data_IF_538274349900
#
_entry.id   IF_538274349900
#
_cell.length_a   1.000
_cell.length_b   1.000
_cell.length_c   1.000
_cell.angle_alpha   90.00
_cell.angle_beta   90.00
_cell.angle_gamma   90.00
#
_symmetry.space_group_name_H-M   'P 1'
#
loop_
_entity.id
_entity.type
_entity.pdbx_description
1 polymer ?
#
# COMPACT_ATOMS: atom_id res chain seq x y z
N UNK A 1 -4.79 29.83 -2.85
CA UNK A 1 -4.84 29.21 -1.45
C UNK A 1 -6.33 30.13 -1.06
N UNK A 2 -7.49 29.42 -0.42
CA UNK A 2 -9.03 30.21 -0.15
C UNK A 2 -8.65 31.05 1.46
N UNK A 3 -7.02 30.85 2.01
CA UNK A 3 -6.78 31.77 2.82
C UNK A 3 -6.24 32.61 3.08
N UNK A 4 -6.38 33.91 2.94
CA UNK A 4 -5.17 34.91 2.78
C UNK A 4 -4.35 35.37 4.22
N UNK A 5 -4.62 34.71 5.10
CA UNK A 5 -3.22 34.31 6.48
C UNK A 5 -3.06 32.72 5.91
N UNK A 6 -1.65 32.93 6.80
CA UNK A 6 -1.19 32.06 6.70
C UNK A 6 -1.25 30.64 8.07
N UNK A 7 -1.23 31.34 8.93
CA UNK A 7 -1.59 31.55 10.52
C UNK A 7 -2.45 30.32 10.25
N UNK A 8 -3.87 31.29 9.86
CA UNK A 8 -5.27 29.92 9.49
C UNK A 8 -4.74 28.77 8.74
N UNK A 9 -4.32 29.44 7.19
CA UNK A 9 -4.14 27.61 6.80
C UNK A 9 -3.25 26.72 7.70
N UNK A 10 -2.22 27.04 8.35
CA UNK A 10 -1.47 26.08 8.58
C UNK A 10 -1.97 25.47 10.12
N UNK A 11 -3.30 26.39 10.62
CA UNK A 11 -3.81 25.76 11.73
C UNK A 11 -5.30 24.90 11.12
N UNK A 12 -5.62 24.99 10.25
CA UNK A 12 -6.68 24.36 9.74
C UNK A 12 -6.18 23.14 8.66
N UNK A 13 -4.76 22.98 8.82
CA UNK A 13 -3.89 21.82 8.07
C UNK A 13 -3.56 20.90 8.86
N UNK A 14 -3.05 21.21 10.60
CA UNK A 14 -2.79 20.91 11.57
C UNK A 14 -3.94 20.36 12.33
N UNK A 15 -5.32 20.76 11.91
CA UNK A 15 -6.27 20.01 12.71
C UNK A 15 -6.94 18.95 11.88
N UNK A 16 -6.87 19.24 10.25
CA UNK A 16 -7.34 18.17 9.55
C UNK A 16 -6.19 16.80 9.40
N UNK A 17 -4.99 17.07 9.20
CA UNK A 17 -4.02 16.04 9.82
C UNK A 17 -3.89 15.44 10.94
N UNK A 18 -4.17 16.13 12.48
CA UNK A 18 -4.84 15.33 13.12
C UNK A 18 -6.00 14.90 13.38
N UNK A 19 -7.41 14.70 12.89
CA UNK A 19 -8.63 14.44 12.41
C UNK A 19 -7.97 13.32 11.75
N UNK A 20 -7.77 12.84 10.57
CA UNK A 20 -7.47 12.18 9.81
C UNK A 20 -6.88 10.81 10.28
N UNK A 21 -5.60 11.34 11.03
CA UNK A 21 -4.40 10.51 11.82
C UNK A 21 -5.41 9.67 13.03
N UNK A 22 -6.50 10.08 13.62
CA UNK A 22 -6.95 10.18 14.98
C UNK A 22 -7.67 9.18 14.26
N UNK A 23 -8.41 9.44 13.07
CA UNK A 23 -9.18 8.54 12.72
C UNK A 23 -8.87 7.05 12.19
N UNK A 24 -7.86 7.21 11.34
CA UNK A 24 -7.11 5.53 11.29
C UNK A 24 -6.35 5.55 12.42
N UNK A 25 -6.52 5.81 13.17
CA UNK A 25 -5.45 5.19 14.42
C UNK A 25 -6.89 4.59 15.29
N UNK A 26 -7.97 5.25 15.55
CA UNK A 26 -9.28 4.63 15.75
C UNK A 26 -9.48 3.43 14.91
N UNK A 27 -9.49 3.30 13.44
CA UNK A 27 -9.69 2.10 12.73
C UNK A 27 -8.87 0.85 12.93
N UNK A 28 -7.76 1.61 13.09
CA UNK A 28 -6.70 -0.08 12.77
C UNK A 28 -7.24 -0.53 14.56
N UNK A 29 -7.25 0.47 15.89
CA UNK A 29 -7.75 -0.15 16.92
C UNK A 29 -8.73 -0.70 17.13
N UNK A 30 -9.89 -0.07 16.53
CA UNK A 30 -11.03 -1.32 16.23
C UNK A 30 -10.88 -2.25 15.52
N UNK A 31 -10.17 -2.31 14.46
CA UNK A 31 -9.60 -3.89 13.23
C UNK A 31 -8.94 -4.58 14.52
N UNK A 32 -8.14 -4.13 14.78
CA UNK A 32 -7.02 -5.23 16.05
C UNK A 32 -8.23 -6.10 17.23
N UNK A 33 -8.83 -5.27 17.86
CA UNK A 33 -10.11 -5.60 18.49
C UNK A 33 -10.69 -6.80 18.33
N UNK A 34 -11.26 -6.78 17.18
CA UNK A 34 -12.11 -7.18 16.02
C UNK A 34 -11.03 -8.79 15.94
N UNK A 35 -10.08 -8.83 16.33
CA UNK A 35 -9.26 -9.73 16.46
C UNK A 35 -8.80 -10.08 14.66
N UNK A 36 -8.02 -9.56 14.19
CA UNK A 36 -7.78 -9.00 12.91
C UNK A 36 -6.48 -10.78 12.52
N UNK A 37 -6.83 -11.58 11.89
CA UNK A 37 -6.47 -13.11 11.03
C UNK A 37 -4.92 -12.79 10.73
N UNK A 38 -4.39 -13.48 10.76
CA UNK A 38 -3.23 -13.98 10.17
C UNK A 38 -2.98 -14.01 8.88
N UNK A 39 -1.93 -13.84 8.06
CA UNK A 39 -1.89 -14.19 6.50
C UNK A 39 -3.28 -13.50 5.88
N UNK A 40 -3.58 -14.96 4.90
CA UNK A 40 -4.57 -14.67 3.79
C UNK A 40 -5.80 -14.19 4.08
N UNK A 41 -6.01 -14.39 5.42
CA UNK A 41 -7.98 -14.23 5.81
C UNK A 41 -7.62 -12.49 6.45
N UNK A 42 -6.53 -11.92 6.53
CA UNK A 42 -6.18 -10.37 6.97
C UNK A 42 -6.60 -9.73 5.81
N UNK A 43 -6.71 -9.52 4.33
CA UNK A 43 -6.74 -9.08 3.66
C UNK A 43 -8.08 -8.54 2.82
N UNK A 44 -9.14 -9.74 3.04
CA UNK A 44 -10.62 -9.47 2.83
C UNK A 44 -11.35 -8.69 4.21
N UNK A 45 -10.90 -9.25 5.22
CA UNK A 45 -11.70 -8.84 6.59
C UNK A 45 -11.08 -7.62 6.55
N UNK A 46 -9.75 -6.89 6.67
CA UNK A 46 -9.31 -5.59 6.54
C UNK A 46 -10.46 -4.76 5.39
N UNK A 47 -10.37 -5.35 4.28
CA UNK A 47 -10.89 -4.45 3.36
C UNK A 47 -12.76 -4.15 3.81
N UNK A 48 -13.05 -4.99 4.04
CA UNK A 48 -14.62 -4.78 4.84
C UNK A 48 -14.79 -4.18 6.14
N UNK A 49 -13.84 -4.38 7.11
CA UNK A 49 -13.77 -3.39 8.14
C UNK A 49 -13.81 -1.64 7.83
N UNK A 50 -13.02 -1.62 6.72
CA UNK A 50 -12.41 -0.42 5.83
C UNK A 50 -13.63 0.35 5.46
N UNK A 51 -14.82 -0.90 5.08
CA UNK A 51 -16.21 -0.21 4.70
C UNK A 51 -15.64 0.01 2.98
N UNK A 52 -14.58 -0.45 2.06
CA UNK A 52 -14.37 -0.29 1.05
C UNK A 52 -15.07 -1.57 0.00
N UNK A 53 -15.60 -1.59 -1.09
CA UNK A 53 -15.76 -2.30 -1.99
C UNK A 53 -15.29 -1.96 -3.08
N UNK A 54 -14.77 -3.37 -3.54
CA UNK A 54 -14.31 -3.50 -4.88
C UNK A 54 -14.90 -4.49 -6.32
N UNK A 55 -15.06 -3.29 -7.34
CA UNK A 55 -16.01 -3.61 -7.92
C UNK A 55 -15.18 -3.76 -9.24
N UNK A 56 -14.88 -5.19 -9.31
CA UNK A 56 -14.16 -5.33 -10.59
C UNK A 56 -14.88 -6.61 -11.03
N UNK A 57 -15.15 -6.83 -11.95
CA UNK A 57 -16.02 -8.27 -12.86
C UNK A 57 -14.77 -9.40 -12.38
N UNK A 58 -15.48 -10.32 -11.99
CA UNK A 58 -14.94 -11.63 -11.67
C UNK A 58 -13.87 -12.30 -12.89
N UNK A 59 -14.53 -12.07 -13.99
CA UNK A 59 -13.63 -12.70 -15.06
C UNK A 59 -12.38 -12.35 -15.71
N UNK A 60 -11.89 -10.65 -14.72
CA UNK A 60 -11.59 -9.61 -14.90
C UNK A 60 -10.07 -10.57 -13.81
N UNK A 61 -10.64 -10.78 -12.73
CA UNK A 61 -10.14 -11.39 -11.83
C UNK A 61 -9.66 -12.83 -12.34
N UNK A 62 -9.98 -13.52 -13.05
CA UNK A 62 -10.10 -14.81 -13.41
C UNK A 62 -8.63 -14.71 -14.56
N UNK A 63 -8.59 -13.90 -15.01
CA UNK A 63 -6.89 -13.75 -15.83
C UNK A 63 -6.00 -13.39 -14.88
N UNK A 64 -5.97 -13.19 -13.33
CA UNK A 64 -4.96 -13.83 -12.93
C UNK A 64 -3.94 -14.93 -12.66
N UNK A 65 -3.03 -15.30 -13.50
CA UNK A 65 -2.08 -16.58 -13.26
C UNK A 65 -2.33 -16.89 -11.99
N UNK A 66 -2.70 -18.19 -11.96
CA UNK A 66 -2.72 -19.07 -10.54
C UNK A 66 -1.42 -19.49 -10.04
N UNK A 67 -0.50 -19.77 -11.06
CA UNK A 67 1.03 -20.21 -10.75
C UNK A 67 1.76 -19.29 -11.57
N UNK A 68 3.10 -19.69 -10.89
CA UNK A 68 4.26 -18.86 -11.86
C UNK A 68 4.22 -17.43 -11.35
N UNK A 69 5.78 -17.21 -12.19
CA UNK A 69 5.99 -15.61 -11.46
C UNK A 69 5.22 -14.89 -12.21
N UNK A 70 4.66 -13.19 -11.48
CA UNK A 70 3.99 -12.64 -12.21
C UNK A 70 4.55 -11.24 -11.10
N UNK A 71 4.79 -10.25 -11.75
CA UNK A 71 4.91 -8.67 -12.03
C UNK A 71 3.59 -8.18 -11.50
N UNK A 72 2.65 -7.66 -10.79
CA UNK A 72 1.36 -6.47 -10.93
C UNK A 72 2.25 -5.29 -10.36
N UNK A 73 1.93 -3.93 -11.43
CA UNK A 73 2.19 -2.73 -10.98
C UNK A 73 0.71 -2.16 -11.56
N UNK A 74 1.11 -1.15 -10.52
CA UNK A 74 -0.56 0.02 -10.89
C UNK A 74 -0.11 1.20 -10.35
N UNK A 75 -1.15 2.31 -10.62
CA UNK A 75 -0.94 3.99 -10.31
C UNK A 75 -1.16 3.41 -8.93
N UNK A 76 -0.77 4.71 -7.79
CA UNK A 76 -1.04 5.12 -6.61
C UNK A 76 -1.71 6.38 -5.95
N UNK A 77 -2.48 6.10 -6.62
CA UNK A 77 -3.49 7.56 -6.13
C UNK A 77 -3.91 7.67 -4.32
N UNK A 78 -4.66 6.53 -3.92
CA UNK A 78 -4.64 6.72 -2.55
C UNK A 78 -3.75 6.04 -1.55
N UNK A 79 -2.59 5.61 -1.82
CA UNK A 79 -1.34 5.43 -0.62
C UNK A 79 -1.63 4.02 -0.40
N UNK A 80 -2.35 3.70 1.15
CA UNK A 80 -2.03 2.79 1.82
C UNK A 80 -3.58 1.74 1.23
N UNK A 81 -4.73 2.16 0.83
CA UNK A 81 -5.53 1.69 -0.02
C UNK A 81 -5.23 0.86 -1.21
N UNK A 82 -4.31 0.91 -2.01
CA UNK A 82 -4.29 0.66 -3.29
C UNK A 82 -3.37 -0.60 -2.87
N UNK A 83 -2.38 -0.59 -2.31
CA UNK A 83 -2.13 -1.92 -1.70
C UNK A 83 -2.73 -2.79 -1.36
N UNK A 84 -4.05 -2.44 0.02
CA UNK A 84 -4.36 -3.13 0.07
C UNK A 84 -5.73 -4.01 -0.85
N UNK A 85 -6.07 -3.02 -1.74
CA UNK A 85 -7.15 -3.21 -2.80
C UNK A 85 -6.47 -4.52 -3.15
N UNK A 86 -5.17 -4.34 -4.42
CA UNK A 86 -4.30 -5.12 -4.97
C UNK A 86 -4.40 -6.56 -4.46
N UNK A 87 -3.73 -6.36 -2.93
CA UNK A 87 -3.55 -7.80 -2.64
C UNK A 87 -4.76 -8.66 -2.00
N UNK A 88 -5.84 -8.03 -1.62
CA UNK A 88 -7.07 -8.55 -1.91
C UNK A 88 -7.50 -8.99 -3.10
N UNK A 89 -7.68 -8.27 -4.20
CA UNK A 89 -7.74 -8.49 -5.85
C UNK A 89 -6.60 -10.09 -5.94
N UNK A 90 -5.52 -10.08 -5.74
CA UNK A 90 -4.37 -11.13 -5.71
C UNK A 90 -4.81 -12.48 -4.75
N UNK A 91 -5.37 -12.15 -3.81
CA UNK A 91 -6.01 -13.36 -2.89
C UNK A 91 -7.23 -14.12 -3.23
N UNK A 92 -7.27 -13.50 -3.41
CA UNK A 92 -8.75 -14.36 -4.51
C UNK A 92 -8.15 -15.52 -5.25
N UNK A 93 -7.29 -15.10 -6.00
CA UNK A 93 -6.52 -16.31 -6.51
C UNK A 93 -5.36 -17.19 -6.37
N UNK A 94 -4.65 -16.40 -5.35
CA UNK A 94 -3.37 -17.02 -4.55
C UNK A 94 -2.68 -16.42 -3.74
N UNK A 95 -2.24 -16.85 -2.57
CA UNK A 95 -1.45 -16.45 -1.62
C UNK A 95 0.11 -15.95 -1.34
N UNK A 96 0.92 -16.10 -2.28
CA UNK A 96 2.32 -16.33 -2.54
C UNK A 96 2.55 -15.15 -2.98
N UNK A 97 2.12 -13.81 -2.58
CA UNK A 97 2.30 -12.61 -3.08
C UNK A 97 3.50 -11.80 -2.36
N UNK A 98 3.90 -11.17 -2.60
CA UNK A 98 4.76 -9.62 -1.74
C UNK A 98 4.52 -8.57 -2.05
N UNK A 99 4.70 -7.53 -1.58
CA UNK A 99 4.20 -6.06 -1.77
C UNK A 99 5.43 -5.36 -1.55
N UNK A 100 6.07 -4.64 -2.36
CA UNK A 100 7.45 -3.70 -2.45
C UNK A 100 6.40 -3.01 -1.42
N UNK A 101 7.15 -2.34 0.07
CA UNK A 101 6.20 -1.26 0.73
C UNK A 101 7.44 -0.38 1.35
N UNK A 102 7.10 0.92 1.79
CA UNK A 102 7.97 1.64 3.02
C UNK A 102 7.90 0.93 4.21
N UNK A 103 8.78 1.16 4.68
CA UNK A 103 9.45 0.31 5.87
C UNK A 103 7.95 1.21 7.19
N UNK A 104 7.31 1.99 6.53
CA UNK A 104 6.36 2.39 7.74
C UNK A 104 4.45 1.29 7.95
N UNK A 105 4.72 0.51 7.13
CA UNK A 105 3.65 -0.76 7.14
C UNK A 105 4.26 -2.05 7.68
N UNK A 106 6.06 -2.18 7.82
CA UNK A 106 6.39 -3.12 8.20
C UNK A 106 6.36 -3.11 10.23
N UNK A 107 5.80 -4.14 10.88
CA UNK A 107 5.49 -3.89 12.44
C UNK A 107 4.26 -3.95 12.26
N UNK A 108 3.15 -4.49 11.25
CA UNK A 108 2.17 -5.14 11.35
C UNK A 108 1.96 -6.87 11.60
N UNK A 109 2.09 -7.59 12.58
CA UNK A 109 2.67 -9.29 12.39
C UNK A 109 2.10 -9.86 11.88
N UNK A 110 0.57 -9.41 11.43
CA UNK A 110 -0.38 -10.69 10.79
C UNK A 110 -0.03 -10.44 8.90
N UNK A 111 0.40 -8.80 8.65
CA UNK A 111 1.20 -9.36 7.04
C UNK A 111 2.22 -9.05 6.77
N UNK A 112 3.19 -9.29 8.02
CA UNK A 112 4.89 -9.01 7.86
C UNK A 112 5.20 -10.33 6.64
N UNK A 113 4.81 -11.32 6.63
CA UNK A 113 5.48 -11.94 5.88
C UNK A 113 4.73 -11.78 4.49
N UNK A 114 4.03 -10.79 4.12
CA UNK A 114 3.81 -10.47 3.09
C UNK A 114 4.31 -8.98 2.06
N UNK A 115 5.45 -8.51 3.17
CA UNK A 115 6.01 -7.12 2.93
C UNK A 115 7.50 -7.30 2.87
N UNK A 116 8.18 -6.75 1.83
CA UNK A 116 9.51 -6.53 1.11
C UNK A 116 9.49 -4.96 1.58
N UNK A 117 10.38 -4.71 2.78
CA UNK A 117 10.51 -3.39 2.75
C UNK A 117 11.31 -2.88 1.76
N UNK A 118 11.45 -1.40 1.22
CA UNK A 118 11.71 -0.68 0.41
C UNK A 118 12.32 0.66 1.22
N UNK A 119 13.92 0.41 1.39
CA UNK A 119 14.33 1.31 2.14
C UNK A 119 13.97 2.98 1.55
N UNK A 120 14.58 3.81 2.44
CA UNK A 120 14.41 5.51 1.96
C UNK A 120 15.71 5.66 1.69
N UNK A 121 15.86 6.62 0.94
CA UNK A 121 17.12 7.23 0.19
C UNK A 121 18.20 7.87 0.87
N UNK A 122 17.58 8.41 1.89
CA UNK A 122 18.70 9.34 3.06
C UNK A 122 18.45 8.12 4.64
N UNK A 123 18.66 6.91 4.19
CA UNK A 123 19.09 6.24 5.25
C UNK A 123 20.61 5.64 5.34
N UNK A 124 21.57 5.53 6.06
CA UNK A 124 22.63 5.33 6.17
C UNK A 124 23.19 4.03 5.44
N UNK A 125 22.31 3.39 5.00
CA UNK A 125 22.69 1.64 4.70
C UNK A 125 21.62 1.50 3.49
N UNK A 126 21.13 2.57 2.79
CA UNK A 126 20.22 2.40 1.60
C UNK A 126 20.31 1.80 0.63
N UNK A 127 21.35 1.99 0.06
CA UNK A 127 22.65 1.05 -0.35
C UNK A 127 22.19 -0.21 -0.77
N UNK A 128 23.14 -1.05 0.69
CA UNK A 128 22.50 -2.22 1.03
C UNK A 128 21.59 -2.84 0.88
N UNK A 129 20.43 -2.46 1.90
CA UNK A 129 19.17 -2.54 1.92
C UNK A 129 18.36 -2.78 0.44
N UNK A 130 18.88 -1.89 -0.04
CA UNK A 130 18.40 -1.82 -1.71
C UNK A 130 18.58 -3.11 -2.47
N UNK A 131 19.87 -3.69 -2.34
CA UNK A 131 20.37 -4.89 -2.70
C UNK A 131 20.07 -6.07 -2.38
N UNK A 132 19.52 -6.26 -1.07
CA UNK A 132 19.14 -7.15 0.15
C UNK A 132 17.10 -6.90 -0.14
N UNK A 133 16.83 -5.84 -0.25
CA UNK A 133 15.10 -5.84 -1.21
C UNK A 133 15.34 -6.84 -2.52
N UNK A 134 16.13 -6.00 -3.60
CA UNK A 134 16.18 -6.35 -4.95
C UNK A 134 16.62 -8.14 -4.65
N UNK A 135 17.46 -8.42 -4.46
CA UNK A 135 17.73 -10.12 -4.38
C UNK A 135 16.86 -11.01 -3.58
N UNK A 136 15.83 -10.42 -2.20
CA UNK A 136 14.60 -11.02 -1.90
C UNK A 136 13.63 -10.79 -3.39
N UNK A 137 13.16 -9.92 -3.56
CA UNK A 137 12.53 -9.98 -5.10
C UNK A 137 12.84 -10.53 -5.87
N UNK A 138 14.04 -11.02 -6.52
CA UNK A 138 14.03 -12.15 -7.33
C UNK A 138 13.92 -13.16 -6.63
N UNK A 139 14.42 -13.65 -5.76
CA UNK A 139 14.40 -14.48 -5.06
C UNK A 139 12.81 -15.31 -4.68
N UNK A 140 12.17 -14.48 -5.18
CA UNK A 140 10.46 -14.89 -4.71
C UNK A 140 10.38 -14.84 -6.17
N UNK A 141 10.18 -14.37 -7.17
CA UNK A 141 9.68 -14.12 -8.23
C UNK A 141 10.40 -15.77 -9.09
N UNK A 142 11.69 -16.15 -9.02
CA UNK A 142 12.45 -17.20 -9.10
C UNK A 142 11.34 -18.62 -8.63
N UNK A 143 10.85 -18.55 -7.26
CA UNK A 143 10.05 -19.39 -6.64
C UNK A 143 9.15 -19.59 -7.25
N UNK A 144 8.24 -18.54 -8.35
CA UNK A 144 7.01 -18.70 -8.95
C UNK A 144 6.18 -17.53 -8.03
N UNK A 145 6.48 -16.82 -7.27
CA UNK A 145 5.74 -15.74 -6.43
C UNK A 145 5.36 -14.62 -7.16
N UNK A 146 4.43 -14.32 -6.41
CA UNK A 146 3.89 -12.42 -7.30
C UNK A 146 4.75 -11.73 -6.47
N UNK A 147 4.57 -10.81 -7.20
CA UNK A 147 5.24 -8.85 -6.66
C UNK A 147 4.28 -8.00 -6.95
N UNK A 148 3.93 -7.28 -6.07
CA UNK A 148 3.24 -6.28 -6.02
C UNK A 148 3.97 -4.82 -6.14
N UNK A 149 4.03 -4.20 -6.85
CA UNK A 149 4.66 -2.80 -6.74
C UNK A 149 4.18 -1.83 -7.48
N UNK A 150 4.50 -0.15 -6.97
CA UNK A 150 3.97 0.82 -7.74
C UNK A 150 5.31 1.56 -8.25
N UNK A 151 5.09 1.65 -9.24
CA UNK A 151 6.51 2.11 -9.78
C UNK A 151 6.96 3.76 -9.52
N UNK A 152 5.89 4.27 -9.67
CA UNK A 152 5.81 5.86 -9.06
C UNK A 152 6.79 6.16 -7.89
N UNK A 153 7.00 5.06 -7.12
CA UNK A 153 7.42 4.51 -5.66
C UNK A 153 6.84 5.84 -4.83
N UNK A 154 6.16 6.75 -5.04
CA UNK A 154 5.12 7.41 -4.04
C UNK A 154 3.78 7.81 -4.66
N UNK A 155 2.74 8.22 -3.39
CA UNK A 155 1.62 8.66 -3.70
C UNK A 155 1.35 9.72 -4.86
N UNK A 156 -0.32 9.76 -5.79
CA UNK A 156 -0.03 11.11 -6.72
C UNK A 156 -0.37 12.13 -5.35
N UNK A 157 -0.40 12.87 -6.22
CA UNK A 157 -0.15 14.66 -5.62
C UNK A 157 -1.08 15.41 -5.88
N UNK A 158 -1.91 16.22 -5.80
CA UNK A 158 -2.44 17.49 -6.47
C UNK A 158 -1.19 18.64 -5.98
N UNK A 159 -1.54 19.76 -7.13
CA UNK A 159 -0.23 20.92 -6.94
C UNK A 159 -1.39 21.68 -6.03
N UNK A 160 -2.99 21.61 -6.25
CA UNK A 160 -3.71 22.40 -4.98
C UNK A 160 -4.69 21.93 -4.66
N UNK A 161 -5.36 22.57 -3.57
CA UNK A 161 -6.67 22.31 -2.89
C UNK A 161 -7.76 21.84 -3.27
N UNK A 162 -7.34 22.11 -5.08
CA UNK A 162 -9.15 21.54 -5.97
C UNK A 162 -8.62 20.87 -7.10
N UNK A 163 -7.22 20.52 -7.14
CA UNK A 163 -6.29 20.38 -8.52
C UNK A 163 -6.65 18.68 -8.70
N UNK A 164 -6.54 18.64 -9.66
CA UNK A 164 -6.86 16.80 -9.84
C UNK A 164 -5.66 15.91 -9.41
N UNK A 165 -5.34 15.22 -8.30
CA UNK A 165 -4.22 14.19 -7.85
C UNK A 165 -3.63 13.17 -9.45
N UNK A 166 -2.52 14.09 -9.57
CA UNK A 166 -1.18 13.83 -10.67
C UNK A 166 -0.01 12.58 -10.07
N UNK A 167 -0.24 11.85 -10.61
CA UNK A 167 0.84 10.85 -10.59
C UNK A 167 2.32 11.16 -10.94
N UNK A 168 3.29 10.38 -10.08
CA UNK A 168 4.59 10.86 -10.25
C UNK A 168 4.66 9.83 -11.75
N UNK A 169 5.76 10.32 -12.28
CA UNK A 169 6.61 9.54 -13.45
C UNK A 169 7.06 7.52 -12.81
N UNK A 170 6.86 7.14 -14.10
CA UNK A 170 7.24 5.70 -13.08
C UNK A 170 8.84 5.60 -12.89
N UNK A 171 9.03 5.17 -12.46
CA UNK A 171 10.81 5.02 -12.39
C UNK A 171 11.26 3.91 -13.28
N UNK A 172 11.69 3.26 -14.14
CA UNK A 172 11.44 2.13 -15.06
C UNK A 172 12.70 1.48 -15.23
#
# INVERSE_FOLDING_TARGET
GTFKNPLKSQTIRTIEWLTAKVQLLRLIRSFEKSGAPFGAPFWPKAIRHMGIRIDTPEDEIARIPPTGPLVVVANHPSGLVDGMVLAEMINRVRSDFRILTRSLLTGIPEVEEFMIPVPFPHEDNARELGLQMRDETMRHLKAGGVIILFPAGKVAMSEGWWGPAVEAEWNV
#
